data_IF_205327084393
#
_entry.id   IF_205327084393
#
_cell.length_a   1.000
_cell.length_b   1.000
_cell.length_c   1.000
_cell.angle_alpha   90.00
_cell.angle_beta   90.00
_cell.angle_gamma   90.00
#
_symmetry.space_group_name_H-M   'P 1'
#
loop_
_entity.id
_entity.type
_entity.pdbx_description
1 polymer ?
#
# COMPACT_ATOMS: atom_id res chain seq x y z
N UNK A 1 -6.29 3.53 12.10
CA UNK A 1 -5.04 2.82 12.59
C UNK A 1 -5.38 1.90 13.46
N UNK A 2 -4.75 2.41 14.98
CA UNK A 2 -5.25 0.94 15.77
C UNK A 2 -6.58 1.30 16.81
N UNK A 3 -7.24 0.38 17.18
CA UNK A 3 -8.83 0.51 17.62
C UNK A 3 -9.76 0.34 16.41
N UNK A 4 -9.73 0.83 15.66
CA UNK A 4 -10.05 0.45 13.93
C UNK A 4 -10.77 -1.22 14.15
N UNK A 5 -11.87 -1.70 13.80
CA UNK A 5 -11.66 -3.53 13.36
C UNK A 5 -11.74 -3.72 12.12
N UNK A 6 -11.53 -2.57 11.05
CA UNK A 6 -11.10 -2.81 9.87
C UNK A 6 -11.93 -3.28 9.17
N UNK A 7 -13.59 -3.19 9.06
CA UNK A 7 -14.69 -3.56 8.36
C UNK A 7 -15.22 -2.34 8.17
N UNK A 8 -14.80 -1.15 7.80
CA UNK A 8 -15.23 -0.22 7.55
C UNK A 8 -13.52 0.63 6.77
N UNK A 9 -14.06 1.48 6.21
CA UNK A 9 -13.29 2.43 5.09
C UNK A 9 -12.63 3.18 6.52
N UNK A 10 -11.32 3.19 6.65
CA UNK A 10 -10.18 4.20 7.64
C UNK A 10 -9.42 3.05 7.90
N UNK A 11 -9.19 3.17 9.66
CA UNK A 11 -7.95 1.74 10.33
C UNK A 11 -6.50 1.84 9.90
N UNK A 12 -6.30 2.35 8.21
CA UNK A 12 -4.91 2.23 8.24
C UNK A 12 -3.76 3.23 9.45
N UNK A 13 -2.26 2.23 8.41
CA UNK A 13 -1.35 3.04 9.46
C UNK A 13 -0.96 4.45 8.57
N UNK A 14 -0.28 4.19 7.37
CA UNK A 14 -0.12 5.07 6.15
C UNK A 14 -1.25 4.64 4.92
N UNK A 15 -1.81 5.72 4.42
CA UNK A 15 -2.95 5.98 3.47
C UNK A 15 -2.13 6.51 2.44
N UNK A 16 -2.34 7.02 1.75
CA UNK A 16 -1.73 7.85 0.27
C UNK A 16 -2.49 7.63 -0.92
N UNK A 17 -3.13 8.68 -0.96
CA UNK A 17 -4.04 9.01 -2.87
C UNK A 17 -2.96 8.83 -3.89
N UNK A 18 -2.70 8.59 -4.77
CA UNK A 18 -1.69 8.47 -6.13
C UNK A 18 -2.50 9.10 -7.35
N UNK A 19 -2.10 9.58 -8.70
CA UNK A 19 -2.72 9.44 -10.35
C UNK A 19 -2.89 10.78 -10.46
N UNK A 20 -2.73 12.16 -9.39
CA UNK A 20 -3.19 13.27 -9.38
C UNK A 20 -2.02 13.86 -10.55
N UNK A 21 -0.87 13.53 -10.51
CA UNK A 21 0.14 14.06 -10.70
C UNK A 21 0.47 13.73 -13.14
N UNK A 22 -0.03 12.46 -13.28
CA UNK A 22 -0.51 11.96 -14.52
C UNK A 22 0.42 10.66 -14.30
N UNK A 23 1.46 10.39 -15.37
CA UNK A 23 2.00 8.96 -15.65
C UNK A 23 2.88 8.69 -15.01
N UNK A 24 3.68 9.86 -14.13
CA UNK A 24 4.40 9.56 -13.69
C UNK A 24 4.55 10.52 -12.00
N UNK A 25 4.16 10.02 -11.11
CA UNK A 25 4.07 10.62 -9.72
C UNK A 25 5.16 10.16 -8.96
N UNK A 26 6.35 10.91 -8.41
CA UNK A 26 7.22 10.38 -7.73
C UNK A 26 6.77 10.45 -6.51
N UNK A 27 6.58 9.32 -5.39
CA UNK A 27 6.81 9.14 -4.10
C UNK A 27 8.13 7.73 -3.58
N UNK A 28 8.32 8.28 -2.35
CA UNK A 28 9.20 7.56 -1.46
C UNK A 28 8.70 7.40 -0.21
N UNK A 29 8.40 6.78 0.46
CA UNK A 29 7.71 5.84 1.68
C UNK A 29 9.00 5.19 2.14
N UNK A 30 10.31 5.97 3.36
CA UNK A 30 10.98 4.84 3.36
C UNK A 30 11.32 4.92 4.92
N UNK A 31 11.72 4.16 5.62
CA UNK A 31 11.89 3.66 7.25
C UNK A 31 10.83 4.33 8.07
N UNK A 32 9.57 3.73 7.68
CA UNK A 32 8.50 3.60 8.52
C UNK A 32 8.00 2.71 8.97
N UNK A 33 7.23 2.88 10.15
CA UNK A 33 6.99 1.80 10.84
C UNK A 33 5.20 1.93 11.67
N UNK A 34 4.59 0.87 10.36
CA UNK A 34 2.98 1.08 10.65
C UNK A 34 2.18 -0.49 11.52
N UNK A 35 1.77 -0.79 12.59
CA UNK A 35 1.92 -1.66 13.47
C UNK A 35 0.53 -1.98 14.10
N UNK A 36 -0.18 -2.82 13.87
CA UNK A 36 -1.53 -2.97 14.86
C UNK A 36 -3.22 -2.21 14.17
N UNK A 37 -2.56 -2.26 12.75
CA UNK A 37 -3.41 -0.99 12.18
C UNK A 37 -4.82 -2.11 11.80
N UNK A 38 -5.95 -1.70 11.85
CA UNK A 38 -7.45 -2.19 11.65
C UNK A 38 -7.50 -3.01 9.88
N UNK A 39 -6.97 -1.77 9.04
CA UNK A 39 -6.92 -2.54 7.68
C UNK A 39 -5.10 -2.51 7.25
N UNK A 40 -4.73 -1.98 6.84
CA UNK A 40 -3.42 -1.65 6.06
C UNK A 40 -2.30 -1.20 6.90
N UNK A 41 -1.35 -1.55 6.86
CA UNK A 41 -0.26 -0.74 7.45
C UNK A 41 0.13 0.08 6.35
N UNK A 42 0.24 -0.09 5.20
CA UNK A 42 0.46 1.31 4.52
C UNK A 42 0.01 0.76 3.16
N UNK A 43 -0.97 1.60 2.31
CA UNK A 43 -1.39 1.48 0.62
C UNK A 43 -1.61 3.18 0.31
N UNK A 44 -0.98 2.79 -1.33
CA UNK A 44 -1.56 3.70 -2.20
C UNK A 44 -3.01 3.46 -2.99
N UNK A 45 -3.48 4.34 -3.47
CA UNK A 45 -4.67 4.13 -3.91
C UNK A 45 -4.89 5.11 -5.00
N UNK A 46 -5.02 4.85 -6.61
CA UNK A 46 -5.74 5.87 -7.31
C UNK A 46 -7.16 6.17 -7.13
N UNK A 47 -6.75 8.12 -6.86
CA UNK A 47 -7.90 8.67 -6.82
C UNK A 47 -9.25 8.88 -7.53
N UNK A 48 -8.57 8.75 -9.02
CA UNK A 48 -9.96 8.54 -9.66
C UNK A 48 -9.77 7.45 -11.07
N UNK A 49 -10.89 6.49 -11.25
CA UNK A 49 -10.83 5.75 -12.29
C UNK A 49 -10.51 5.68 -13.88
N UNK A 50 -10.56 6.66 -14.25
CA UNK A 50 -10.53 7.34 -15.14
C UNK A 50 -8.44 7.71 -15.65
N UNK A 51 -8.07 8.07 -14.13
CA UNK A 51 -6.70 8.38 -14.63
C UNK A 51 -5.96 7.23 -15.10
N UNK A 52 -4.68 7.32 -15.59
CA UNK A 52 -3.09 6.58 -15.59
C UNK A 52 -2.82 6.19 -14.41
N UNK A 53 -2.92 4.95 -14.44
CA UNK A 53 -1.87 4.67 -13.22
C UNK A 53 -1.01 5.03 -12.83
N UNK A 54 -0.46 5.68 -12.05
CA UNK A 54 1.49 6.56 -11.80
C UNK A 54 2.20 5.42 -11.61
N UNK A 55 3.29 6.02 -12.26
CA UNK A 55 4.64 4.96 -11.96
C UNK A 55 5.81 5.85 -11.03
N UNK A 56 6.30 5.79 -10.44
CA UNK A 56 7.75 6.07 -9.91
C UNK A 56 7.80 5.99 -8.33
N UNK A 57 7.01 4.96 -7.98
CA UNK A 57 5.90 5.01 -6.43
C UNK A 57 7.30 3.62 -5.59
N UNK A 58 8.16 4.22 -4.57
CA UNK A 58 8.89 3.11 -3.77
C UNK A 58 8.76 2.92 -2.24
N UNK A 59 8.02 2.15 -2.06
CA UNK A 59 8.30 1.80 -0.38
C UNK A 59 9.41 0.86 -0.22
N UNK A 60 10.67 1.50 0.58
CA UNK A 60 11.86 0.67 1.43
C UNK A 60 11.80 0.43 2.64
N UNK A 61 12.08 -0.47 2.68
CA UNK A 61 12.66 -0.24 4.43
C UNK A 61 11.73 0.11 5.50
N UNK A 62 10.52 -0.52 4.97
CA UNK A 62 9.04 -0.38 6.08
C UNK A 62 8.84 -1.37 6.81
N UNK A 63 8.52 -1.33 7.81
CA UNK A 63 8.22 -2.33 8.81
C UNK A 63 6.52 -2.41 9.31
N UNK A 64 5.93 -3.47 8.84
CA UNK A 64 4.53 -3.40 9.01
C UNK A 64 4.20 -4.65 9.41
N UNK A 65 3.71 -4.94 10.84
CA UNK A 65 3.36 -5.78 11.44
C UNK A 65 2.05 -5.91 12.50
N UNK A 66 0.78 -6.77 12.22
CA UNK A 66 0.10 -7.03 12.80
C UNK A 66 -1.54 -6.21 12.77
N UNK A 67 -1.14 -5.70 11.03
CA UNK A 67 -2.40 -5.66 10.53
C UNK A 67 -3.12 -6.33 9.58
N UNK A 68 -4.14 -5.95 9.30
CA UNK A 68 -4.52 -6.80 8.67
C UNK A 68 -4.43 -7.53 6.61
N UNK A 69 -3.79 -6.30 6.55
CA UNK A 69 -2.57 -6.04 5.48
C UNK A 69 -1.98 -5.35 5.68
N UNK A 70 -0.46 -5.92 5.36
CA UNK A 70 0.97 -5.37 5.57
C UNK A 70 1.33 -3.85 4.52
N UNK A 71 1.36 -3.82 3.00
CA UNK A 71 1.64 -2.85 2.35
C UNK A 71 0.47 -3.82 1.41
N UNK A 72 -0.34 -2.39 0.62
CA UNK A 72 -1.44 -2.63 -0.18
C UNK A 72 -1.42 -2.01 -1.57
N UNK A 73 -1.61 -1.84 -2.91
CA UNK A 73 -1.50 -1.41 -3.97
C UNK A 73 -2.60 -1.43 -4.53
N UNK A 74 -3.42 -0.36 -4.77
CA UNK A 74 -4.67 -0.21 -5.32
C UNK A 74 -4.71 0.77 -6.39
N UNK A 75 -3.56 0.86 -6.83
CA UNK A 75 -3.74 1.56 -8.39
C UNK A 75 -2.13 2.33 -8.94
N UNK A 76 -0.98 1.95 -8.75
CA UNK A 76 0.08 2.09 -9.15
C UNK A 76 0.27 1.30 -9.99
N UNK A 77 1.29 1.74 -11.01
CA UNK A 77 2.06 1.27 -11.93
C UNK A 77 3.72 0.88 -11.99
N UNK A 78 4.28 -0.75 -11.52
CA UNK A 78 5.54 -0.24 -11.18
C UNK A 78 5.97 0.02 -10.28
N UNK A 79 4.98 0.18 -8.97
CA UNK A 79 5.46 -0.53 -7.45
C UNK A 79 6.86 -1.07 -7.18
N UNK A 80 7.84 -0.32 -6.78
CA UNK A 80 8.71 -1.05 -6.04
C UNK A 80 8.64 -1.18 -4.79
N UNK A 81 8.54 -1.98 -3.80
CA UNK A 81 8.69 -2.67 -2.65
C UNK A 81 9.62 -3.29 -2.64
N UNK A 82 10.72 -2.61 -1.62
CA UNK A 82 11.96 -3.30 -1.44
C UNK A 82 13.01 -3.14 -0.01
N UNK A 83 13.31 -4.18 0.24
CA UNK A 83 14.00 -4.67 2.00
C UNK A 83 13.02 -4.21 2.84
N UNK A 84 11.71 -4.14 3.12
CA UNK A 84 10.52 -4.54 3.75
C UNK A 84 10.40 -5.61 4.83
N UNK A 85 10.11 -5.83 6.18
CA UNK A 85 9.28 -6.77 6.93
C UNK A 85 8.08 -6.41 7.06
N UNK A 86 6.79 -7.74 6.79
CA UNK A 86 6.05 -7.91 6.27
C UNK A 86 5.40 -8.33 7.39
N UNK A 87 5.34 -8.48 8.77
CA UNK A 87 5.49 -9.59 9.44
C UNK A 87 4.00 -9.89 10.30
N UNK A 88 3.15 -11.41 10.55
CA UNK A 88 2.44 -11.40 11.16
C UNK A 88 1.18 -10.63 10.75
N UNK A 89 0.53 -9.86 9.38
CA UNK A 89 -0.09 -9.12 9.21
C UNK A 89 -1.47 -10.75 9.11
N UNK A 90 -2.27 -10.51 9.15
CA UNK A 90 -4.15 -10.91 9.54
C UNK A 90 -4.44 -11.70 7.82
N UNK A 91 -3.98 -11.04 7.07
CA UNK A 91 -4.85 -11.27 6.00
C UNK A 91 -3.41 -11.71 4.66
N UNK A 92 -2.43 -10.70 4.75
CA UNK A 92 -1.17 -10.59 3.74
C UNK A 92 -0.62 -9.84 3.74
N UNK A 93 1.04 -9.74 3.86
CA UNK A 93 1.93 -9.07 4.58
C UNK A 93 1.80 -8.59 2.66
N UNK A 94 1.31 -8.70 1.73
CA UNK A 94 1.56 -7.89 0.30
C UNK A 94 0.53 -8.06 -0.20
N UNK A 95 -0.55 -7.31 -0.75
CA UNK A 95 -2.01 -7.45 -1.72
C UNK A 95 -1.45 -6.46 -2.50
N UNK A 96 -2.09 -6.94 -3.58
CA UNK A 96 -2.54 -6.22 -4.76
C UNK A 96 -4.24 -6.52 -5.11
N UNK A 97 -4.84 -5.38 -4.86
CA UNK A 97 -6.47 -5.40 -5.22
C UNK A 97 -7.22 -4.40 -5.24
N UNK A 98 -8.19 -4.31 -5.74
CA UNK A 98 -9.26 -3.26 -6.20
C UNK A 98 -10.06 -3.38 -5.14
N UNK A 99 -10.20 -2.92 -4.16
CA UNK A 99 -10.48 -2.73 -2.85
C UNK A 99 -9.99 -1.11 -1.99
N UNK A 100 -9.67 -0.26 -3.26
CA UNK A 100 -9.64 1.23 -2.79
C UNK A 100 -11.44 1.28 -3.49
N UNK A 101 -11.13 2.82 -2.99
CA UNK A 101 -12.43 3.53 -3.99
C UNK A 101 -12.79 3.86 -5.49
N UNK A 102 -11.87 3.38 -5.82
CA UNK A 102 -11.25 3.62 -7.60
C UNK A 102 -11.71 2.13 -8.17
N UNK A 103 -11.90 1.12 -7.56
CA UNK A 103 -11.90 -0.10 -7.92
C UNK A 103 -10.72 -0.68 -9.03
N UNK A 104 -9.55 -0.32 -8.80
CA UNK A 104 -8.52 -0.64 -9.25
C UNK A 104 -7.20 -0.85 -8.83
N UNK A 105 -6.89 -2.27 -9.18
CA UNK A 105 -5.35 -3.10 -8.88
C UNK A 105 -4.31 -2.72 -9.44
N UNK A 106 -3.37 -2.38 -8.50
CA UNK A 106 -2.07 -2.25 -9.02
C UNK A 106 -1.43 -3.22 -9.77
N UNK A 107 -0.55 -2.72 -10.67
CA UNK A 107 -0.11 -3.62 -11.92
C UNK A 107 1.73 -3.39 -12.28
N UNK A 108 2.14 -4.35 -12.62
CA UNK A 108 4.09 -4.37 -13.16
C UNK A 108 4.95 -4.10 -11.59
N UNK A 109 4.32 -4.39 -10.46
CA UNK A 109 5.08 -4.06 -9.33
C UNK A 109 6.39 -5.59 -9.78
N UNK A 110 7.07 -5.10 -8.10
CA UNK A 110 8.34 -5.25 -7.90
C UNK A 110 8.44 -5.97 -6.39
N UNK A 111 8.06 -7.04 -6.18
CA UNK A 111 8.32 -6.86 -4.04
C UNK A 111 9.76 -7.52 -4.41
N UNK A 112 10.84 -7.37 -3.68
CA UNK A 112 12.21 -7.79 -3.63
C UNK A 112 12.75 -7.50 -2.33
N UNK A 113 13.20 -8.44 -2.12
CA UNK A 113 14.91 -8.51 -0.92
C UNK A 113 13.56 -8.29 0.82
N UNK A 114 12.22 -8.66 0.67
CA UNK A 114 11.26 -8.11 1.89
C UNK A 114 11.39 -10.04 2.58
N UNK A 115 10.88 -9.23 4.00
CA UNK A 115 10.47 -10.80 4.33
C UNK A 115 8.73 -10.60 4.86
N UNK A 116 8.17 -11.47 4.37
CA UNK A 116 6.44 -11.66 4.36
C UNK A 116 6.42 -12.85 5.36
#
# INVERSE_FOLDING_TARGET
>A
GRQDPGEDMGGAGIGIGVGGWGPVERLAVTDCTARGNGTNGIFLELQQDDWVPPRGIRITSCHTEDNRYGISDWGADGLLVTGCTMLGNHVAGFDVSAQGTTNVGGRGGLVTGCVI
#
